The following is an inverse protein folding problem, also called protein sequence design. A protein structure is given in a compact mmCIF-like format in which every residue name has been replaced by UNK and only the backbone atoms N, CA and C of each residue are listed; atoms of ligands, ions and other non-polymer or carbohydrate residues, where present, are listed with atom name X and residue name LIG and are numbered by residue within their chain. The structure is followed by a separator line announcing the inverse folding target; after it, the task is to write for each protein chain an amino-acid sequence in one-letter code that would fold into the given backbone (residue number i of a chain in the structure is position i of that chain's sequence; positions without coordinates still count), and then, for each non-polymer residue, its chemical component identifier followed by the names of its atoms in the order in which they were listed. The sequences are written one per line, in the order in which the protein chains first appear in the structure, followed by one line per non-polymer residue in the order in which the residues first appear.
data_IF_530100449254
#
_entry.id   IF_530100449254
#
_cell.length_a   1.000
_cell.length_b   1.000
_cell.length_c   1.000
_cell.angle_alpha   90.00
_cell.angle_beta   90.00
_cell.angle_gamma   90.00
#
_symmetry.space_group_name_H-M   'P 1'
#
loop_
_entity.id
_entity.type
_entity.pdbx_description
1 polymer ?
#
# COMPACT_ATOMS: atom_id res chain seq x y z
N UNK A 1 -42.66 11.64 77.58
CA UNK A 1 -42.82 11.41 76.09
C UNK A 1 -41.84 12.01 75.55
N UNK A 2 -40.67 11.88 75.40
CA UNK A 2 -39.86 12.84 74.31
C UNK A 2 -39.27 11.47 73.59
N UNK A 3 -39.19 12.25 71.80
CA UNK A 3 -38.64 11.20 71.08
C UNK A 3 -37.82 12.51 70.14
N UNK A 4 -36.71 12.19 70.48
CA UNK A 4 -35.15 12.64 69.03
C UNK A 4 -35.99 12.07 68.49
N UNK A 5 -35.28 13.80 67.24
CA UNK A 5 -34.88 13.63 66.01
C UNK A 5 -33.38 13.48 65.78
N UNK A 6 -33.27 12.47 64.76
CA UNK A 6 -32.19 12.03 64.33
C UNK A 6 -31.58 12.55 62.63
N UNK A 7 -30.54 13.99 62.86
CA UNK A 7 -30.01 14.33 61.90
C UNK A 7 -28.79 13.54 61.60
N UNK A 8 -29.08 12.96 59.98
CA UNK A 8 -28.14 12.52 58.86
C UNK A 8 -27.18 13.27 58.47
N UNK A 9 -26.07 13.12 58.45
CA UNK A 9 -25.51 14.46 58.01
C UNK A 9 -24.64 13.16 56.63
N UNK A 10 -24.62 13.64 55.61
CA UNK A 10 -23.51 13.32 54.55
C UNK A 10 -22.56 13.78 54.30
N UNK A 11 -21.30 13.06 55.19
CA UNK A 11 -19.82 13.43 54.91
C UNK A 11 -19.82 13.26 53.07
N UNK A 12 -19.88 14.31 52.16
CA UNK A 12 -19.15 14.29 50.60
C UNK A 12 -17.49 14.73 51.41
N UNK A 13 -16.94 13.37 51.31
CA UNK A 13 -15.35 13.37 51.04
C UNK A 13 -15.26 14.38 50.04
N UNK A 14 -14.02 14.94 49.39
CA UNK A 14 -13.53 15.11 48.38
C UNK A 14 -12.38 14.05 48.02
N UNK A 15 -12.76 13.31 46.94
CA UNK A 15 -12.45 12.52 45.57
C UNK A 15 -11.04 13.57 45.38
N UNK A 16 -9.80 12.75 46.29
CA UNK A 16 -8.38 13.62 45.47
C UNK A 16 -8.42 12.07 44.35
N UNK A 17 -8.58 13.09 42.98
CA UNK A 17 -7.98 12.75 41.83
C UNK A 17 -6.74 12.49 41.78
N UNK A 18 -6.40 11.39 41.95
CA UNK A 18 -4.59 10.79 41.68
C UNK A 18 -4.36 11.35 40.20
N UNK A 19 -3.51 12.02 40.13
CA UNK A 19 -2.69 12.75 39.13
C UNK A 19 -2.43 10.73 37.91
N UNK A 20 -3.29 11.46 37.01
CA UNK A 20 -2.80 10.64 36.14
C UNK A 20 -1.15 10.47 35.49
N UNK A 21 -0.86 9.12 35.76
CA UNK A 21 0.27 9.00 35.36
C UNK A 21 0.77 8.90 33.72
N UNK A 22 1.81 9.56 33.74
CA UNK A 22 2.31 10.21 31.92
C UNK A 22 2.17 8.80 31.70
N UNK A 23 0.98 8.54 30.35
CA UNK A 23 0.61 7.18 29.58
C UNK A 23 2.13 7.12 29.19
N UNK A 24 2.34 6.07 28.61
CA UNK A 24 3.81 5.39 27.93
C UNK A 24 3.88 5.23 26.85
N UNK A 25 4.57 5.96 26.19
CA UNK A 25 4.92 5.74 24.60
C UNK A 25 4.33 4.59 23.81
N UNK A 26 4.03 4.12 23.00
CA UNK A 26 3.53 2.54 22.96
C UNK A 26 4.97 2.23 22.21
N UNK A 27 5.59 0.70 22.09
CA UNK A 27 6.87 0.56 21.72
C UNK A 27 6.70 -0.33 20.49
N UNK A 28 7.21 0.07 19.68
CA UNK A 28 6.31 -0.80 18.39
C UNK A 28 7.83 -1.72 17.74
N UNK A 29 7.98 -2.89 17.47
CA UNK A 29 8.77 -3.87 17.16
C UNK A 29 9.49 -3.39 16.33
N UNK A 30 10.68 -3.29 16.13
CA UNK A 30 11.52 -3.37 15.06
C UNK A 30 11.59 -4.09 13.81
N UNK A 31 11.95 -3.62 12.40
CA UNK A 31 12.39 -4.95 11.80
C UNK A 31 13.76 -4.99 11.35
N UNK A 32 14.08 -6.56 12.07
CA UNK A 32 15.70 -6.92 11.59
C UNK A 32 15.60 -7.48 10.91
N UNK A 33 17.42 -7.65 10.48
CA UNK A 33 17.46 -8.77 9.27
C UNK A 33 17.42 -10.13 9.45
N UNK A 34 16.63 -10.54 8.89
CA UNK A 34 16.68 -12.48 9.04
C UNK A 34 18.25 -13.11 9.17
N UNK A 35 17.64 -14.08 10.20
CA UNK A 35 19.31 -14.76 9.99
C UNK A 35 19.15 -15.91 8.88
N UNK A 36 20.97 -16.31 8.70
CA UNK A 36 20.89 -16.86 7.40
C UNK A 36 19.84 -17.93 7.19
N UNK A 37 19.31 -18.37 6.01
CA UNK A 37 18.13 -19.50 5.60
C UNK A 37 16.95 -19.38 6.54
N UNK A 38 16.70 -18.19 7.04
CA UNK A 38 15.59 -17.93 7.50
C UNK A 38 14.89 -17.08 6.68
N UNK A 39 13.47 -17.33 6.68
CA UNK A 39 12.41 -16.77 5.61
C UNK A 39 11.06 -16.06 6.42
N UNK A 40 10.40 -15.13 5.97
CA UNK A 40 8.76 -15.20 5.95
C UNK A 40 8.21 -16.63 6.24
N UNK A 41 7.20 -17.33 7.64
CA UNK A 41 6.56 -17.97 7.83
C UNK A 41 4.97 -18.09 7.10
N UNK A 42 4.75 -18.87 6.53
CA UNK A 42 3.18 -19.01 6.09
C UNK A 42 2.52 -20.53 6.72
N UNK A 43 1.05 -20.12 7.07
CA UNK A 43 0.57 -19.02 6.48
C UNK A 43 0.58 -17.76 7.60
N UNK A 44 0.92 -17.90 8.33
CA UNK A 44 0.93 -17.10 9.73
C UNK A 44 1.39 -15.81 8.71
N UNK A 45 2.03 -15.42 7.95
CA UNK A 45 2.37 -13.78 7.63
C UNK A 45 1.06 -13.26 6.53
N UNK A 46 0.41 -14.18 6.02
CA UNK A 46 -1.02 -14.11 5.52
C UNK A 46 -1.69 -12.81 6.38
N UNK A 47 -1.67 -12.95 7.62
CA UNK A 47 -2.72 -12.25 8.65
C UNK A 47 -2.02 -10.84 9.01
N UNK A 48 -2.23 -10.12 9.94
CA UNK A 48 -2.04 -8.85 10.06
C UNK A 48 -0.65 -9.11 11.25
N UNK A 49 -0.01 -7.88 11.18
CA UNK A 49 1.18 -7.83 12.26
C UNK A 49 0.87 -6.72 13.16
N UNK A 50 0.54 -6.19 14.05
CA UNK A 50 -0.05 -5.05 14.53
C UNK A 50 0.54 -4.68 15.95
N UNK A 51 1.63 -5.86 16.19
CA UNK A 51 3.09 -5.40 17.23
C UNK A 51 3.77 -3.98 15.91
N UNK A 52 3.79 -4.09 14.94
CA UNK A 52 4.76 -2.60 13.97
C UNK A 52 3.38 -2.03 13.39
N UNK A 53 4.33 -0.73 13.75
CA UNK A 53 4.04 1.28 13.12
C UNK A 53 2.97 0.57 12.02
N UNK A 54 3.28 0.02 10.78
CA UNK A 54 3.26 0.25 9.80
C UNK A 54 2.86 -1.15 9.10
N UNK A 55 1.54 -1.28 8.55
CA UNK A 55 1.43 -2.00 7.21
C UNK A 55 0.10 -1.92 6.04
N UNK A 56 0.82 -2.75 5.26
CA UNK A 56 -0.06 -2.12 3.28
C UNK A 56 -0.45 -3.65 3.17
N UNK A 57 -1.48 -3.06 2.32
CA UNK A 57 -1.88 -4.23 1.56
C UNK A 57 -2.28 -3.70 0.29
N UNK A 58 -1.59 -3.80 -0.68
CA UNK A 58 -1.73 -2.61 -2.05
C UNK A 58 -1.97 -3.94 -3.35
N UNK A 59 -3.10 -3.88 -3.96
CA UNK A 59 -3.49 -5.26 -4.84
C UNK A 59 -3.45 -4.12 -6.32
N UNK A 60 -2.95 -3.88 -6.99
CA UNK A 60 -2.79 -3.60 -8.33
C UNK A 60 -3.31 -4.02 -9.81
N UNK A 61 -3.93 -4.05 -10.79
CA UNK A 61 -4.39 -5.07 -11.70
C UNK A 61 -4.85 -4.15 -12.99
N UNK A 62 -4.84 -5.28 -14.12
CA UNK A 62 -5.22 -4.63 -15.58
C UNK A 62 -6.32 -5.79 -15.67
N UNK A 63 -7.53 -5.27 -15.67
CA UNK A 63 -8.66 -5.68 -15.96
C UNK A 63 -9.11 -5.70 -17.51
N UNK A 64 -9.84 -6.39 -18.24
CA UNK A 64 -10.45 -6.55 -19.81
C UNK A 64 -12.10 -6.85 -19.66
N UNK A 65 -12.80 -5.96 -20.17
CA UNK A 65 -14.08 -6.30 -20.22
C UNK A 65 -14.48 -7.27 -21.14
N UNK A 66 -15.82 -7.81 -21.25
CA UNK A 66 -16.48 -8.60 -21.72
C UNK A 66 -16.04 -7.80 -23.57
N UNK A 67 -16.41 -6.93 -23.62
CA UNK A 67 -16.65 -6.06 -24.85
C UNK A 67 -14.88 -5.66 -25.07
N UNK A 68 -13.71 -6.40 -24.39
CA UNK A 68 -12.39 -6.01 -24.85
C UNK A 68 -11.74 -5.40 -24.06
N UNK A 69 -12.76 -3.83 -23.67
CA UNK A 69 -11.60 -3.10 -23.07
C UNK A 69 -10.97 -3.04 -21.82
N UNK A 70 -9.55 -2.22 -21.49
CA UNK A 70 -8.60 -2.77 -20.74
C UNK A 70 -8.95 -1.54 -19.96
N UNK A 71 -9.00 -1.71 -18.52
CA UNK A 71 -9.09 -0.69 -17.84
C UNK A 71 -7.78 -1.36 -16.43
N UNK A 72 -7.22 -0.17 -15.67
CA UNK A 72 -6.63 -0.70 -14.48
C UNK A 72 -7.29 -0.09 -13.32
N UNK A 73 -7.21 -0.95 -12.50
CA UNK A 73 -7.88 -0.64 -11.08
C UNK A 73 -6.44 -0.93 -10.18
N UNK A 74 -6.81 -0.09 -8.71
CA UNK A 74 -5.92 -0.41 -7.73
C UNK A 74 -6.89 -0.66 -6.09
N UNK A 75 -6.24 -0.90 -5.24
CA UNK A 75 -7.26 -1.17 -4.02
C UNK A 75 -5.89 -0.78 -2.96
N UNK A 76 -5.37 -0.22 -2.24
CA UNK A 76 -4.75 0.22 -0.82
C UNK A 76 -5.74 0.12 0.40
N UNK A 77 -5.06 -1.06 1.29
CA UNK A 77 -5.37 -0.59 2.60
C UNK A 77 -4.20 -0.61 3.89
N UNK A 78 -3.98 0.77 4.28
CA UNK A 78 -2.95 1.23 5.06
C UNK A 78 -3.22 0.61 6.79
N UNK A 79 -2.29 -0.15 7.24
CA UNK A 79 -3.06 0.14 9.24
C UNK A 79 -1.30 0.87 9.38
N UNK A 80 -2.05 1.90 10.72
CA UNK A 80 -1.10 2.75 11.28
C UNK A 80 -1.55 2.67 12.75
N UNK A 81 -0.42 2.48 13.44
CA UNK A 81 -0.74 1.91 14.96
C UNK A 81 -0.27 3.23 15.31
N UNK A 82 -0.88 4.00 16.12
CA UNK A 82 -0.49 5.28 16.61
C UNK A 82 0.22 5.65 18.10
N UNK A 83 0.83 7.01 18.43
CA UNK A 83 1.87 6.81 19.04
C UNK A 83 0.70 7.05 21.04
N UNK A 84 -0.46 6.24 20.62
CA UNK A 84 -1.64 6.12 21.72
C UNK A 84 -1.31 5.23 22.54
N UNK A 85 -1.31 5.43 24.04
CA UNK A 85 -1.08 4.22 24.79
C UNK A 85 -1.81 2.97 24.68
N UNK A 86 -1.53 1.63 24.80
CA UNK A 86 -2.13 1.00 24.28
C UNK A 86 -2.71 0.52 25.65
N UNK A 87 -2.29 1.13 27.57
CA UNK A 87 -3.18 1.13 28.42
C UNK A 87 -4.17 2.02 28.40
N UNK A 88 -4.26 2.73 27.40
CA UNK A 88 -5.27 3.67 27.58
C UNK A 88 -7.25 3.30 27.41
N UNK A 89 -7.93 2.79 28.25
CA UNK A 89 -8.97 2.18 28.55
C UNK A 89 -10.12 2.60 27.77
N UNK A 90 -10.14 3.76 26.95
CA UNK A 90 -11.36 4.40 26.25
C UNK A 90 -11.47 3.41 24.98
N UNK A 91 -12.33 2.84 24.44
CA UNK A 91 -12.38 2.24 22.90
C UNK A 91 -12.50 3.07 21.87
N UNK A 92 -12.59 4.47 22.19
CA UNK A 92 -12.80 5.92 21.27
C UNK A 92 -11.15 5.92 21.20
N UNK A 93 -10.03 6.00 21.56
CA UNK A 93 -8.61 5.82 21.50
C UNK A 93 -7.97 5.49 20.28
N UNK A 94 -8.03 6.41 19.59
CA UNK A 94 -7.11 6.22 18.06
C UNK A 94 -5.75 4.94 17.99
N UNK A 95 -5.84 3.64 18.84
CA UNK A 95 -4.63 2.97 18.95
C UNK A 95 -4.33 2.26 17.65
N UNK A 96 -5.02 2.29 16.80
CA UNK A 96 -4.89 1.87 15.63
C UNK A 96 -5.66 2.27 14.31
N UNK A 97 -5.40 2.74 13.31
CA UNK A 97 -5.88 3.16 11.99
C UNK A 97 -6.08 2.51 11.26
N UNK A 98 -7.15 2.07 10.08
CA UNK A 98 -7.03 1.62 8.78
C UNK A 98 -7.59 2.54 8.14
N UNK A 99 -6.88 2.85 6.72
CA UNK A 99 -6.34 3.94 6.12
C UNK A 99 -6.72 3.42 5.04
N UNK A 100 -7.51 3.62 3.51
CA UNK A 100 -8.20 2.99 2.33
C UNK A 100 -8.07 3.86 1.10
N UNK A 101 -7.49 3.97 0.23
CA UNK A 101 -7.34 4.26 -1.09
C UNK A 101 -7.92 3.64 -2.52
N UNK A 102 -9.21 3.64 -2.81
CA UNK A 102 -9.26 2.90 -4.25
C UNK A 102 -9.39 4.06 -5.65
N UNK A 103 -9.16 3.16 -6.97
CA UNK A 103 -9.15 3.98 -7.81
C UNK A 103 -9.94 2.83 -8.98
N UNK A 104 -10.35 2.98 -10.74
CA UNK A 104 -10.60 2.69 -11.54
C UNK A 104 -10.43 3.50 -12.29
N UNK A 105 -9.31 3.50 -13.27
CA UNK A 105 -8.54 3.86 -14.27
C UNK A 105 -9.27 3.77 -15.86
N UNK A 106 -9.84 4.31 -16.36
CA UNK A 106 -10.46 4.48 -17.63
C UNK A 106 -10.02 4.88 -18.76
N UNK A 107 -9.09 5.13 -19.57
CA UNK A 107 -9.17 5.77 -20.57
C UNK A 107 -9.50 6.42 -21.57
N UNK A 108 -11.24 6.32 -21.50
CA UNK A 108 -12.32 6.89 -22.32
C UNK A 108 -12.78 7.94 -21.18
N UNK A 109 -12.08 7.49 -19.48
CA UNK A 109 -13.13 8.62 -18.61
C UNK A 109 -11.50 9.42 -18.58
N UNK A 110 -10.19 9.42 -19.07
CA UNK A 110 -9.24 10.33 -18.96
C UNK A 110 -8.70 10.35 -17.74
N UNK A 111 -9.24 10.37 -16.26
CA UNK A 111 -8.65 10.47 -15.23
C UNK A 111 -8.79 9.51 -14.08
N UNK A 112 -8.64 9.40 -13.14
CA UNK A 112 -9.23 8.16 -11.63
C UNK A 112 -10.54 8.38 -11.67
N UNK A 113 -11.53 7.88 -11.56
CA UNK A 113 -12.74 7.66 -10.54
C UNK A 113 -11.76 6.91 -9.53
N UNK A 114 -11.97 7.43 -8.34
CA UNK A 114 -11.15 7.30 -7.08
C UNK A 114 -11.74 7.50 -5.64
N UNK A 115 -11.56 6.98 -4.55
CA UNK A 115 -12.63 6.69 -3.42
C UNK A 115 -10.97 6.87 -2.27
N UNK A 116 -11.49 7.47 -0.84
CA UNK A 116 -10.62 7.17 -0.22
C UNK A 116 -11.51 7.05 1.25
N UNK A 117 -11.05 6.41 2.04
CA UNK A 117 -11.19 6.97 3.73
C UNK A 117 -10.13 6.26 4.48
N UNK A 118 -10.60 6.70 5.90
CA UNK A 118 -9.96 6.43 7.12
C UNK A 118 -10.87 6.34 8.55
N UNK A 119 -10.82 5.01 9.42
CA UNK A 119 -11.32 5.02 10.15
C UNK A 119 -10.50 4.36 11.57
N UNK A 120 -11.10 4.87 12.74
CA UNK A 120 -10.42 3.78 13.73
C UNK A 120 -10.47 2.51 13.67
N UNK A 121 -9.40 1.20 13.91
CA UNK A 121 -9.35 0.33 14.60
C UNK A 121 -10.41 0.02 15.81
N UNK A 122 -11.35 -0.90 15.72
CA UNK A 122 -12.78 -1.00 16.88
C UNK A 122 -13.70 -0.70 16.51
N UNK A 123 -14.93 -0.96 17.17
CA UNK A 123 -16.07 -1.22 16.80
C UNK A 123 -16.74 -2.27 15.90
N UNK A 124 -16.43 -2.79 15.36
CA UNK A 124 -16.27 -3.84 13.47
C UNK A 124 -16.61 -2.66 12.71
N UNK A 125 -16.00 -1.34 12.68
CA UNK A 125 -16.36 -0.50 11.49
C UNK A 125 -14.46 -1.31 10.83
N UNK A 126 -13.73 -0.94 11.40
CA UNK A 126 -12.21 -1.47 10.77
C UNK A 126 -11.51 -2.27 11.40
N UNK A 127 -10.33 -2.92 10.83
CA UNK A 127 -9.96 -3.81 11.22
C UNK A 127 -8.91 -4.64 10.51
N UNK A 128 -7.87 -4.97 10.58
CA UNK A 128 -6.97 -6.02 10.07
C UNK A 128 -7.03 -7.60 10.73
N UNK A 129 -7.04 -9.12 10.38
CA UNK A 129 -7.43 -9.67 11.50
C UNK A 129 -6.30 -10.56 11.29
N UNK A 130 -5.18 -11.14 12.13
CA UNK A 130 -4.11 -11.78 12.59
C UNK A 130 -3.97 -12.92 11.88
N UNK A 131 -4.91 -13.83 11.72
CA UNK A 131 -4.77 -15.21 11.29
C UNK A 131 -5.11 -15.44 9.99
N UNK A 132 -5.00 -14.72 9.01
CA UNK A 132 -5.12 -14.64 7.50
C UNK A 132 -5.61 -13.43 6.63
N UNK A 133 -5.25 -12.75 6.17
CA UNK A 133 -5.89 -11.74 5.30
C UNK A 133 -7.22 -11.72 5.59
N UNK A 134 -7.50 -10.67 6.30
CA UNK A 134 -8.96 -10.13 6.40
C UNK A 134 -9.09 -8.70 7.02
N UNK A 135 -8.99 -7.80 5.61
CA UNK A 135 -9.06 -6.49 6.14
C UNK A 135 -10.24 -5.97 5.73
N UNK A 136 -10.63 -4.59 6.98
CA UNK A 136 -11.85 -4.75 6.54
C UNK A 136 -12.03 -3.17 6.85
N UNK A 137 -12.46 -2.01 6.35
CA UNK A 137 -12.55 -0.81 6.39
C UNK A 137 -14.13 0.27 6.01
N UNK A 138 -14.81 0.28 6.75
CA UNK A 138 -16.34 0.11 6.43
C UNK A 138 -17.02 -0.74 5.92
N UNK A 139 -17.86 -0.62 4.96
CA UNK A 139 -18.01 -1.65 3.88
C UNK A 139 -17.02 -2.05 2.83
N UNK A 140 -15.54 -1.59 2.85
CA UNK A 140 -14.49 -2.23 1.93
C UNK A 140 -14.14 -3.65 3.01
N UNK A 141 -13.70 -4.43 1.87
CA UNK A 141 -13.13 -5.61 2.23
C UNK A 141 -12.35 -6.46 1.36
N UNK A 142 -11.13 -6.53 2.21
CA UNK A 142 -9.99 -7.73 1.16
C UNK A 142 -10.65 -9.13 2.52
N UNK A 143 -10.76 -10.58 1.73
CA UNK A 143 -10.27 -11.17 2.54
C UNK A 143 -9.53 -12.49 1.66
N UNK A 144 -8.97 -13.27 2.30
CA UNK A 144 -8.02 -14.95 1.81
C UNK A 144 -8.98 -15.79 2.50
N UNK A 145 -9.56 -16.93 1.53
CA UNK A 145 -10.34 -18.09 1.67
C UNK A 145 -8.91 -19.40 1.99
N UNK A 146 -9.53 -20.25 2.91
CA UNK A 146 -8.97 -21.78 2.90
C UNK A 146 -8.23 -21.99 1.78
N UNK A 147 -8.34 -21.94 0.56
CA UNK A 147 -8.06 -22.34 -1.01
C UNK A 147 -6.95 -21.42 -1.73
N UNK A 148 -7.13 -20.40 -0.60
CA UNK A 148 -5.87 -19.15 -0.87
C UNK A 148 -6.32 -18.04 -1.72
N UNK A 149 -7.42 -18.03 -2.37
CA UNK A 149 -7.76 -16.79 -3.36
C UNK A 149 -8.10 -15.58 -2.02
N UNK A 150 -8.01 -14.69 -2.53
CA UNK A 150 -8.51 -13.02 -2.21
C UNK A 150 -10.17 -13.05 -2.96
N UNK A 151 -11.20 -12.93 -2.10
CA UNK A 151 -12.29 -11.94 -2.73
C UNK A 151 -12.04 -10.57 -1.55
N UNK A 152 -12.62 -9.33 -2.81
CA UNK A 152 -12.15 -8.12 -2.66
C UNK A 152 -13.54 -7.17 -2.78
N UNK A 153 -13.86 -6.74 -2.44
CA UNK A 153 -15.68 -5.93 -2.44
C UNK A 153 -15.42 -4.42 -2.07
N UNK A 154 -15.17 -3.59 -2.77
CA UNK A 154 -15.29 -2.17 -2.76
C UNK A 154 -15.96 -1.70 -3.09
N UNK A 155 -16.82 -1.17 -2.44
CA UNK A 155 -18.35 -0.28 -3.33
C UNK A 155 -17.91 1.08 -3.04
N UNK A 156 -17.52 2.25 -3.78
CA UNK A 156 -16.50 3.38 -4.04
C UNK A 156 -17.41 4.72 -4.20
N UNK A 157 -17.33 5.43 -3.81
CA UNK A 157 -18.46 6.87 -4.99
C UNK A 157 -17.65 6.66 -6.07
N UNK A 158 -18.83 6.15 -6.81
CA UNK A 158 -18.90 6.37 -7.87
C UNK A 158 -18.08 5.32 -8.83
N UNK A 159 -17.73 4.06 -8.20
CA UNK A 159 -17.34 3.34 -8.62
C UNK A 159 -17.40 1.87 -7.75
N UNK A 160 -17.26 0.75 -8.61
CA UNK A 160 -17.20 -0.64 -7.46
C UNK A 160 -16.34 -1.42 -7.80
N UNK A 161 -15.80 -2.27 -7.35
CA UNK A 161 -15.47 -3.79 -7.56
C UNK A 161 -15.80 -4.90 -6.77
N UNK A 162 -15.73 -5.79 -7.50
CA UNK A 162 -16.78 -6.92 -7.11
C UNK A 162 -15.76 -8.01 -7.74
N UNK A 163 -13.95 -8.56 -6.98
CA UNK A 163 -13.26 -9.36 -7.58
C UNK A 163 -12.77 -10.69 -6.72
N UNK A 164 -13.10 -11.85 -7.50
CA UNK A 164 -11.67 -12.64 -6.96
C UNK A 164 -10.54 -12.70 -7.51
N UNK A 165 -9.10 -13.12 -6.94
CA UNK A 165 -8.03 -12.97 -6.86
C UNK A 165 -7.28 -14.22 -7.34
N UNK A 166 -6.95 -15.59 -7.97
CA UNK A 166 -6.42 -16.53 -7.60
C UNK A 166 -5.03 -16.47 -8.07
N UNK A 167 -4.43 -17.05 -6.49
CA UNK A 167 -3.05 -17.12 -6.86
C UNK A 167 -2.58 -18.12 -8.14
N UNK A 168 -1.77 -17.97 -8.80
CA UNK A 168 -1.05 -18.98 -10.01
C UNK A 168 0.01 -19.33 -9.92
N UNK A 169 1.09 -18.73 -8.62
CA UNK A 169 2.29 -18.82 -8.62
C UNK A 169 2.60 -18.66 -7.35
N UNK A 170 3.81 -19.45 -6.59
CA UNK A 170 4.74 -19.27 -5.31
C UNK A 170 4.41 -17.94 -5.08
N UNK A 171 4.40 -17.37 -3.44
CA UNK A 171 4.62 -16.28 -3.15
C UNK A 171 6.14 -15.84 -3.49
N UNK A 172 6.52 -14.66 -3.70
CA UNK A 172 7.51 -13.67 -3.87
C UNK A 172 8.03 -13.20 -3.12
N UNK A 173 9.08 -13.93 -2.18
CA UNK A 173 9.60 -12.83 -1.22
C UNK A 173 10.67 -12.09 -1.73
N UNK A 174 10.53 -10.42 -1.16
CA UNK A 174 11.09 -9.44 -1.52
C UNK A 174 12.49 -9.14 -0.68
N UNK A 175 13.87 -8.74 -1.10
CA UNK A 175 15.14 -8.80 -0.33
C UNK A 175 15.27 -9.99 -0.03
N UNK A 176 16.14 -10.22 0.98
CA UNK A 176 16.41 -11.83 2.01
C UNK A 176 15.62 -12.29 2.59
N UNK A 177 15.19 -13.23 2.29
CA UNK A 177 13.68 -14.02 3.08
C UNK A 177 12.84 -13.28 3.01
N UNK A 178 12.43 -12.53 2.64
CA UNK A 178 11.00 -11.07 2.80
C UNK A 178 12.18 -10.19 3.58
N UNK A 179 13.25 -9.77 4.50
CA UNK A 179 13.95 -8.87 4.96
C UNK A 179 14.23 -7.88 3.73
N UNK A 180 13.59 -6.46 3.48
CA UNK A 180 13.93 -5.75 2.30
C UNK A 180 14.10 -4.64 2.76
N UNK A 181 15.74 -3.94 2.47
CA UNK A 181 15.94 -2.69 3.07
C UNK A 181 15.62 -1.63 1.79
N UNK A 182 14.99 -0.37 2.35
CA UNK A 182 14.47 0.62 2.02
C UNK A 182 15.27 1.85 1.99
N UNK A 183 16.51 2.01 2.41
CA UNK A 183 17.48 2.70 2.81
C UNK A 183 19.12 2.32 3.25
N UNK A 184 20.06 2.96 3.64
CA UNK A 184 21.39 2.29 3.70
C UNK A 184 21.24 1.71 5.11
N UNK A 185 20.69 2.08 5.86
CA UNK A 185 20.73 1.42 7.35
C UNK A 185 19.81 0.25 7.32
N UNK A 186 20.19 -0.85 7.84
CA UNK A 186 19.77 -1.79 8.18
C UNK A 186 18.50 -1.93 8.85
N UNK A 187 18.15 -0.65 9.70
CA UNK A 187 16.43 -0.35 10.35
C UNK A 187 15.50 -0.24 9.39
N UNK A 188 16.42 0.55 8.34
CA UNK A 188 15.42 1.17 7.48
C UNK A 188 14.77 -0.28 6.35
N UNK A 189 13.53 -1.03 6.58
CA UNK A 189 14.04 -1.74 6.10
C UNK A 189 11.88 -1.97 6.27
N UNK A 190 11.31 -3.32 5.67
CA UNK A 190 10.13 -3.79 5.61
C UNK A 190 10.28 -5.83 5.61
N UNK A 191 9.53 -5.81 6.93
CA UNK A 191 9.15 -7.68 5.89
C UNK A 191 8.14 -7.96 5.00
N UNK A 192 8.27 -8.12 3.70
CA UNK A 192 7.62 -7.68 2.61
C UNK A 192 7.47 -8.96 1.44
N UNK A 193 6.46 -8.95 0.81
CA UNK A 193 6.28 -10.06 0.20
C UNK A 193 5.09 -9.81 -1.22
N UNK A 194 5.07 -10.32 -2.22
CA UNK A 194 4.54 -9.98 -3.33
C UNK A 194 3.54 -11.39 -3.69
N UNK A 195 2.54 -11.30 -4.32
CA UNK A 195 1.75 -12.17 -4.88
C UNK A 195 1.09 -11.87 -6.35
N UNK A 196 2.26 -11.68 -7.32
CA UNK A 196 2.26 -11.65 -8.82
C UNK A 196 1.23 -12.88 -9.21
N UNK A 197 1.08 -12.28 -10.31
CA UNK A 197 0.12 -12.99 -11.72
C UNK A 197 -1.21 -14.11 -10.80
N UNK A 198 -1.53 -13.13 -10.32
CA UNK A 198 -3.12 -13.33 -9.15
C UNK A 198 -4.20 -13.37 -10.90
N UNK A 199 -4.62 -14.46 -11.06
CA UNK A 199 -5.83 -14.22 -12.19
C UNK A 199 -6.85 -13.94 -11.39
N UNK A 200 -7.60 -12.77 -12.05
CA UNK A 200 -8.30 -11.88 -11.34
C UNK A 200 -9.89 -12.07 -12.27
N UNK A 201 -11.09 -12.34 -11.72
CA UNK A 201 -12.16 -12.56 -12.53
C UNK A 201 -13.22 -11.68 -11.24
N UNK A 202 -14.47 -11.31 -11.92
CA UNK A 202 -15.62 -10.64 -11.28
C UNK A 202 -16.30 -9.56 -11.89
N UNK A 203 -16.61 -8.56 -11.13
CA UNK A 203 -17.60 -7.75 -12.12
C UNK A 203 -17.12 -6.00 -11.37
N UNK A 204 -17.28 -5.14 -12.38
CA UNK A 204 -16.87 -3.80 -11.88
C UNK A 204 -18.16 -3.07 -12.41
N UNK A 205 -18.33 -2.00 -11.86
CA UNK A 205 -19.18 -1.34 -11.85
C UNK A 205 -18.74 0.82 -12.31
N UNK A 206 -18.52 1.13 -13.30
CA UNK A 206 -17.81 2.31 -13.77
C UNK A 206 -18.28 3.55 -13.75
N UNK A 207 -17.97 5.05 -14.28
CA UNK A 207 -18.72 6.23 -14.59
C UNK A 207 -20.39 5.70 -15.37
N UNK A 208 -20.15 4.64 -16.11
CA UNK A 208 -21.46 4.53 -17.07
C UNK A 208 -22.83 3.79 -16.18
N UNK A 209 -22.20 3.37 -14.64
CA UNK A 209 -23.40 2.59 -13.43
C UNK A 209 -23.49 1.30 -14.23
N UNK A 210 -22.68 0.63 -15.24
CA UNK A 210 -23.10 -0.40 -15.40
C UNK A 210 -22.44 -1.55 -15.05
N UNK A 211 -23.14 -2.42 -14.59
CA UNK A 211 -22.05 -3.18 -14.08
C UNK A 211 -21.74 -4.71 -15.02
N UNK A 212 -20.14 -4.86 -15.33
CA UNK A 212 -19.46 -5.06 -16.62
C UNK A 212 -18.88 -6.45 -15.87
N UNK A 213 -18.92 -7.81 -16.61
CA UNK A 213 -17.67 -8.75 -15.86
C UNK A 213 -16.46 -8.36 -17.17
N UNK A 214 -15.47 -8.73 -15.99
CA UNK A 214 -14.23 -8.51 -16.10
C UNK A 214 -13.50 -9.85 -16.06
N UNK A 215 -12.34 -9.74 -16.14
CA UNK A 215 -11.19 -10.80 -16.09
C UNK A 215 -9.85 -9.82 -16.18
N UNK A 216 -8.95 -10.76 -15.48
CA UNK A 216 -7.32 -9.98 -15.62
C UNK A 216 -6.31 -10.31 -14.86
N UNK A 217 -5.49 -9.99 -14.53
CA UNK A 217 -4.49 -10.31 -14.09
C UNK A 217 -4.21 -8.91 -12.66
N UNK A 218 -3.94 -9.19 -11.83
CA UNK A 218 -3.09 -8.50 -10.81
C UNK A 218 -2.09 -8.83 -9.95
N UNK A 219 -1.72 -8.17 -9.25
CA UNK A 219 -0.37 -8.05 -8.12
C UNK A 219 -1.22 -7.87 -7.20
N UNK A 220 -0.31 -8.37 -5.90
CA UNK A 220 -1.07 -8.09 -4.63
C UNK A 220 0.82 -8.01 -3.75
N UNK A 221 1.19 -6.92 -3.00
CA UNK A 221 2.03 -6.57 -2.12
C UNK A 221 1.71 -6.49 -0.66
N UNK A 222 2.25 -7.24 0.48
CA UNK A 222 2.09 -7.19 1.54
C UNK A 222 3.04 -7.41 2.27
N UNK A 223 2.93 -5.67 3.20
CA UNK A 223 4.45 -4.98 3.42
C UNK A 223 4.24 -4.46 4.68
N UNK A 224 4.72 -4.79 5.92
CA UNK A 224 5.10 -4.28 7.27
C UNK A 224 6.39 -3.57 8.04
N UNK A 225 6.50 -2.97 8.39
CA UNK A 225 7.33 -2.06 9.25
C UNK A 225 7.49 -0.87 10.37
N UNK A 226 8.28 -0.72 11.20
CA UNK A 226 8.13 0.34 12.16
C UNK A 226 8.91 1.85 11.91
N UNK A 227 9.95 1.35 10.49
CA UNK A 227 10.18 2.43 10.76
C UNK A 227 9.81 2.71 8.56
N UNK A 228 9.40 4.13 8.03
CA UNK A 228 8.35 4.27 7.32
C UNK A 228 9.25 4.68 6.03
N UNK A 229 10.19 5.65 6.10
CA UNK A 229 11.04 6.63 5.40
C UNK A 229 12.33 6.81 6.20
N UNK A 230 12.79 7.20 5.51
CA UNK A 230 14.40 7.81 5.76
C UNK A 230 13.59 9.46 5.69
N UNK A 231 14.36 10.18 6.87
CA UNK A 231 13.88 11.87 7.07
C UNK A 231 14.11 12.09 5.80
N UNK A 232 15.23 12.65 4.88
CA UNK A 232 16.00 12.80 4.16
C UNK A 232 15.44 12.58 3.02
N UNK A 233 13.89 11.37 2.80
CA UNK A 233 13.20 11.17 1.22
C UNK A 233 12.08 12.23 1.29
N UNK A 234 12.28 12.43 0.00
CA UNK A 234 11.15 12.91 -0.56
C UNK A 234 9.56 12.35 -0.93
N UNK A 235 10.29 10.97 -1.46
CA UNK A 235 8.84 10.16 -1.61
C UNK A 235 9.32 8.90 -2.35
N UNK A 236 9.10 7.92 -2.86
CA UNK A 236 9.01 7.04 -3.93
C UNK A 236 8.95 6.61 -4.96
N UNK A 237 9.51 5.88 -6.06
CA UNK A 237 8.60 5.73 -7.05
C UNK A 237 8.55 3.98 -7.11
N UNK A 238 7.56 3.09 -7.54
CA UNK A 238 7.67 2.36 -7.24
C UNK A 238 6.95 1.51 -8.54
N UNK A 239 6.91 0.01 -9.12
CA UNK A 239 6.63 -0.72 -10.08
C UNK A 239 6.36 -2.16 -9.44
N UNK A 240 5.26 -2.95 -9.85
CA UNK A 240 4.60 -4.34 -9.83
C UNK A 240 4.38 -4.75 -11.20
N UNK A 241 4.76 -5.21 -11.99
CA UNK A 241 4.71 -5.45 -13.14
C UNK A 241 4.41 -7.18 -13.19
N UNK A 242 3.54 -7.80 -13.46
CA UNK A 242 3.64 -9.04 -14.24
C UNK A 242 3.70 -8.69 -15.89
N UNK A 243 4.76 -10.09 -16.06
CA UNK A 243 4.98 -10.38 -17.33
C UNK A 243 4.25 -11.35 -18.47
N UNK A 244 4.57 -11.19 -19.45
CA UNK A 244 3.73 -12.01 -20.39
C UNK A 244 3.74 -13.43 -20.70
N UNK A 245 5.54 -13.77 -20.40
CA UNK A 245 5.59 -15.21 -20.38
C UNK A 245 5.70 -15.80 -18.83
N UNK A 246 5.19 -14.80 -17.56
CA UNK A 246 4.80 -15.59 -16.32
C UNK A 246 5.83 -15.04 -15.56
N UNK A 247 6.77 -14.62 -15.63
CA UNK A 247 7.57 -13.58 -14.94
C UNK A 247 7.02 -12.64 -14.21
N UNK A 248 7.64 -11.98 -13.49
CA UNK A 248 7.33 -10.96 -12.80
C UNK A 248 8.53 -10.02 -11.79
N UNK A 249 8.10 -8.95 -12.10
CA UNK A 249 9.32 -7.71 -11.91
C UNK A 249 9.06 -7.01 -10.96
N UNK A 250 9.41 -6.36 -9.47
CA UNK A 250 9.03 -5.37 -8.44
C UNK A 250 10.60 -4.31 -8.29
N UNK A 251 10.00 -3.35 -8.53
CA UNK A 251 11.42 -2.20 -8.29
C UNK A 251 11.01 -1.06 -7.94
N UNK A 252 12.23 -0.35 -7.14
CA UNK A 252 11.44 0.96 -6.38
C UNK A 252 13.02 1.63 -6.05
N UNK A 253 12.55 3.28 -6.13
CA UNK A 253 13.64 4.16 -5.82
C UNK A 253 13.16 4.69 -4.56
N UNK A 254 13.42 5.11 -3.34
CA UNK A 254 13.81 6.02 -2.68
C UNK A 254 14.36 7.76 -3.13
N UNK A 255 13.47 8.48 -3.64
CA UNK A 255 14.21 9.99 -3.78
C UNK A 255 14.26 10.89 -2.07
N UNK A 256 15.41 11.44 -2.56
CA UNK A 256 15.97 12.02 -1.52
C UNK A 256 15.64 13.75 -2.06
N UNK A 257 15.10 14.88 -0.57
CA UNK A 257 14.78 16.21 -1.17
C UNK A 257 16.19 16.64 -1.25
N UNK A 258 16.00 17.87 -1.65
CA UNK A 258 16.45 19.22 -2.42
C UNK A 258 16.40 20.46 -1.74
N UNK A 259 17.23 20.92 -1.13
CA UNK A 259 17.41 22.04 0.16
C UNK A 259 15.69 22.14 1.00
N UNK A 260 15.58 20.56 1.16
CA UNK A 260 14.25 20.08 1.95
C UNK A 260 13.25 20.42 1.27
N UNK A 261 13.02 20.22 -0.04
CA UNK A 261 11.62 20.33 -0.73
C UNK A 261 11.70 18.82 -1.86
N UNK A 262 10.92 18.72 -2.33
CA UNK A 262 11.13 17.68 -3.58
C UNK A 262 11.29 18.28 -4.87
N UNK A 263 11.95 17.50 -5.05
CA UNK A 263 12.59 17.90 -6.93
C UNK A 263 11.52 17.16 -8.01
N UNK A 264 11.20 18.29 -8.74
CA UNK A 264 10.32 18.14 -9.88
C UNK A 264 10.88 16.95 -10.75
N UNK A 265 10.37 16.45 -11.33
CA UNK A 265 11.00 14.95 -12.34
C UNK A 265 12.11 14.09 -11.75
N UNK A 266 12.31 14.37 -10.13
CA UNK A 266 12.82 12.91 -9.63
C UNK A 266 14.43 13.77 -9.10
N UNK A 267 14.28 13.61 -7.89
CA UNK A 267 15.56 13.39 -6.58
C UNK A 267 16.73 12.39 -6.95
N UNK A 268 17.33 12.74 -6.33
CA UNK A 268 18.79 11.90 -5.86
C UNK A 268 18.51 10.75 -5.62
N UNK A 269 18.80 9.57 -5.39
CA UNK A 269 18.32 8.76 -5.11
C UNK A 269 19.22 7.69 -4.10
N UNK A 270 18.12 7.55 -2.78
CA UNK A 270 19.26 7.36 -1.94
C UNK A 270 18.92 5.74 -1.53
N UNK A 271 18.41 5.66 -2.02
CA UNK A 271 17.71 4.43 -2.14
C UNK A 271 17.56 3.29 -3.09
N UNK A 272 17.64 1.94 -3.88
CA UNK A 272 16.78 1.27 -4.80
C UNK A 272 16.88 -0.09 -4.64
N UNK A 273 16.22 -0.93 -5.42
CA UNK A 273 16.23 -1.86 -5.48
C UNK A 273 14.84 -2.33 -6.61
N UNK A 274 15.36 -3.65 -6.94
CA UNK A 274 14.45 -4.60 -7.73
C UNK A 274 14.43 -6.34 -7.50
N UNK A 275 13.56 -6.74 -7.34
CA UNK A 275 13.43 -8.32 -8.04
C UNK A 275 12.57 -8.62 -8.92
N UNK A 276 13.23 -9.73 -9.91
CA UNK A 276 12.97 -9.97 -10.58
C UNK A 276 13.27 -11.65 -10.54
N UNK A 277 11.68 -12.43 -10.96
CA UNK A 277 11.44 -13.97 -11.43
C UNK A 277 10.77 -13.85 -12.80
N UNK A 278 12.33 -14.71 -13.10
CA UNK A 278 11.85 -15.22 -14.69
C UNK A 278 10.68 -16.48 -15.04
N UNK A 279 10.71 -16.56 -15.99
CA UNK A 279 9.89 -17.61 -16.66
C UNK A 279 9.77 -18.67 -15.85
N UNK A 280 10.88 -19.34 -15.83
CA UNK A 280 12.50 -20.61 -15.41
C UNK A 280 11.37 -20.59 -13.91
N UNK A 281 11.18 -19.27 -13.08
CA UNK A 281 10.95 -19.40 -11.92
C UNK A 281 12.39 -18.44 -10.63
N UNK A 282 13.46 -18.41 -11.57
CA UNK A 282 14.67 -18.13 -10.85
C UNK A 282 14.58 -16.68 -10.80
N UNK A 283 14.88 -16.75 -9.23
CA UNK A 283 14.68 -15.29 -8.45
C UNK A 283 16.19 -14.71 -8.34
N UNK A 284 16.06 -13.20 -9.35
CA UNK A 284 17.57 -12.33 -9.21
C UNK A 284 17.05 -10.95 -8.21
N UNK A 285 18.05 -10.58 -7.55
CA UNK A 285 17.80 -9.58 -6.66
C UNK A 285 19.21 -8.38 -7.52
N UNK A 286 18.46 -7.39 -6.99
CA UNK A 286 19.66 -6.23 -8.08
C UNK A 286 19.39 -5.14 -6.50
N UNK A 287 20.56 -4.82 -6.36
CA UNK A 287 20.93 -3.68 -5.21
C UNK A 287 20.70 -2.34 -5.82
N UNK A 288 20.99 -1.11 -5.14
CA UNK A 288 20.97 0.10 -5.32
C UNK A 288 22.01 0.75 -6.53
N UNK A 289 23.38 -0.26 -6.93
CA UNK A 289 24.09 0.45 -7.87
C UNK A 289 23.53 -0.10 -9.48
N UNK A 290 22.34 -0.88 -9.04
CA UNK A 290 22.11 -1.65 -10.53
C UNK A 290 20.30 -1.63 -10.93
N UNK A 291 20.22 -0.55 -10.07
CA UNK A 291 18.75 -0.23 -10.38
C UNK A 291 18.61 1.68 -10.76
N UNK A 292 18.01 1.99 -12.01
CA UNK A 292 18.13 3.36 -12.31
C UNK A 292 16.42 3.23 -12.62
N UNK A 293 16.01 4.82 -12.58
CA UNK A 293 14.66 4.96 -12.75
C UNK A 293 14.97 5.97 -13.79
N UNK A 294 14.78 6.47 -15.46
CA UNK A 294 14.71 7.39 -16.26
C UNK A 294 13.61 7.72 -16.54
N UNK A 295 13.50 8.86 -16.35
CA UNK A 295 12.24 9.84 -17.03
C UNK A 295 12.05 9.85 -18.30
N UNK A 296 11.37 9.71 -18.99
CA UNK A 296 10.77 9.52 -20.80
C UNK A 296 9.75 10.47 -21.42
N UNK A 297 9.18 10.44 -19.97
CA UNK A 297 7.79 11.93 -20.18
C UNK A 297 7.01 12.25 -18.74
N UNK A 298 7.42 13.73 -18.97
CA UNK A 298 6.97 14.14 -17.93
C UNK A 298 5.02 14.46 -17.80
N UNK A 299 4.27 14.41 -16.98
CA UNK A 299 2.93 15.26 -16.84
C UNK A 299 3.10 16.03 -15.56
N UNK A 300 2.70 17.42 -16.02
CA UNK A 300 1.73 18.91 -14.66
C UNK A 300 0.59 18.40 -14.75
N UNK A 301 0.16 17.47 -13.09
CA UNK A 301 -0.97 17.99 -13.21
C UNK A 301 -2.01 19.24 -12.53
N UNK A 302 -2.69 19.44 -13.54
CA UNK A 302 -3.66 20.39 -13.20
C UNK A 302 -4.39 21.06 -11.62
N UNK A 303 -4.31 20.25 -11.20
CA UNK A 303 -5.00 20.39 -10.17
C UNK A 303 -4.24 20.07 -9.01
N UNK A 304 -3.15 19.91 -8.73
CA UNK A 304 -1.99 20.21 -7.54
C UNK A 304 -0.65 21.17 -7.95
N UNK A 305 -0.51 21.12 -9.17
CA UNK A 305 0.86 21.76 -10.14
C UNK A 305 1.91 20.44 -9.74
N UNK A 306 2.17 19.57 -9.57
CA UNK A 306 2.81 18.34 -9.26
C UNK A 306 3.22 17.84 -10.72
N UNK A 307 4.56 17.64 -11.01
CA UNK A 307 4.89 16.81 -12.45
C UNK A 307 5.41 15.55 -12.31
N UNK A 308 4.82 14.90 -12.78
CA UNK A 308 5.22 13.34 -12.44
C UNK A 308 5.93 12.89 -13.75
N UNK A 309 7.09 11.58 -13.79
CA UNK A 309 7.31 11.13 -14.70
C UNK A 309 6.59 9.68 -14.57
N UNK A 310 5.64 10.45 -15.95
CA UNK A 310 4.40 9.26 -15.51
C UNK A 310 5.14 8.07 -17.05
N UNK A 311 6.17 8.34 -17.82
CA UNK A 311 6.47 7.37 -18.44
C UNK A 311 8.10 6.86 -18.19
N UNK A 312 8.67 6.08 -17.62
CA UNK A 312 10.06 5.67 -17.09
C UNK A 312 10.74 4.35 -17.55
N UNK A 313 12.19 4.72 -17.99
CA UNK A 313 12.90 3.53 -18.20
C UNK A 313 13.53 3.12 -17.25
N UNK A 314 13.18 1.51 -16.87
CA UNK A 314 13.60 1.21 -15.55
C UNK A 314 15.08 0.11 -15.60
N UNK A 315 16.03 0.31 -14.81
CA UNK A 315 17.62 -0.41 -15.66
C UNK A 315 17.42 -1.56 -14.66
N UNK A 316 17.77 -2.96 -14.70
CA UNK A 316 17.67 -4.04 -13.57
C UNK A 316 19.21 -4.56 -14.27
N UNK A 317 20.23 -3.64 -13.84
CA UNK A 317 21.76 -4.99 -14.08
C UNK A 317 21.59 -4.07 -15.65
N UNK A 318 21.35 -5.22 -16.57
CA UNK A 318 21.62 -5.04 -17.95
C UNK A 318 20.31 -5.10 -18.96
N UNK A 319 19.61 -5.16 -18.30
CA UNK A 319 17.89 -5.28 -18.69
C UNK A 319 17.28 -3.95 -18.65
N UNK A 320 16.92 -3.29 -19.40
CA UNK A 320 15.75 -2.12 -19.59
C UNK A 320 14.30 -2.72 -19.65
N UNK A 321 13.56 -2.16 -18.96
CA UNK A 321 11.86 -1.92 -19.10
C UNK A 321 11.30 -0.39 -19.34
N UNK A 322 10.66 -0.45 -20.03
CA UNK A 322 10.05 0.80 -21.11
C UNK A 322 8.60 0.27 -19.94
N UNK A 323 8.22 1.97 -19.48
CA UNK A 323 6.78 1.77 -18.90
C UNK A 323 6.25 3.03 -19.60
N UNK A 324 5.03 2.96 -19.69
CA UNK A 324 4.09 3.54 -20.87
C UNK A 324 2.67 3.87 -20.07
N UNK A 325 2.18 4.99 -19.51
CA UNK A 325 0.88 5.04 -18.87
C UNK A 325 0.12 4.71 -19.73
N UNK A 326 -1.28 3.69 -19.08
CA UNK A 326 -2.50 4.04 -19.92
C UNK A 326 -3.21 4.99 -20.49
N UNK A 327 -2.88 6.34 -19.39
CA UNK A 327 -3.09 7.52 -19.27
C UNK A 327 -2.62 8.31 -18.41
N UNK A 328 -1.98 10.15 -19.12
CA UNK A 328 -1.59 10.37 -18.32
C UNK A 328 -2.12 11.08 -16.66
N UNK A 329 -3.14 11.13 -16.93
CA UNK A 329 -3.95 11.53 -15.48
C UNK A 329 -4.24 10.57 -14.41
N UNK A 330 -3.32 9.88 -14.24
CA UNK A 330 -3.51 8.98 -12.72
C UNK A 330 -3.47 9.20 -11.59
N UNK A 331 -3.28 10.59 -11.05
CA UNK A 331 -3.18 11.00 -9.95
C UNK A 331 -4.56 11.01 -8.99
N UNK A 332 -4.10 10.36 -7.70
CA UNK A 332 -4.82 10.39 -6.41
C UNK A 332 -4.48 11.40 -5.37
N UNK A 333 -5.38 12.40 -4.76
CA UNK A 333 -5.31 13.11 -4.42
C UNK A 333 -6.03 12.53 -3.36
N UNK A 334 -5.38 12.01 -1.68
CA UNK A 334 -5.77 11.43 -0.66
C UNK A 334 -5.36 12.32 0.18
N UNK A 335 -5.25 13.76 0.28
CA UNK A 335 -4.97 14.18 1.29
C UNK A 335 -5.68 14.67 2.74
N UNK A 336 -7.19 14.09 2.68
CA UNK A 336 -8.29 14.18 3.39
C UNK A 336 -8.14 12.79 4.60
N UNK A 337 -7.60 11.76 4.10
CA UNK A 337 -7.57 10.58 4.27
C UNK A 337 -6.42 10.11 5.22
N UNK A 338 -5.36 9.90 3.66
CA UNK A 338 -4.11 9.53 4.08
C UNK A 338 -2.83 10.29 4.22
N UNK A 339 -3.23 11.81 4.02
CA UNK A 339 -2.67 13.18 3.91
C UNK A 339 -1.71 13.33 2.74
N UNK A 340 -1.43 12.45 2.03
CA UNK A 340 -0.50 12.68 0.91
C UNK A 340 -1.47 12.99 -0.71
N UNK A 341 -0.45 12.93 -1.79
CA UNK A 341 -1.36 12.86 -2.91
C UNK A 341 -0.25 11.56 -3.82
N UNK A 342 -0.57 10.91 -4.82
CA UNK A 342 -0.16 9.71 -4.75
C UNK A 342 -0.40 10.14 -6.76
N UNK A 343 0.56 9.23 -7.41
CA UNK A 343 0.10 8.70 -9.04
C UNK A 343 -0.06 7.61 -9.10
N UNK A 344 -0.84 6.90 -9.54
CA UNK A 344 -1.33 5.61 -8.98
C UNK A 344 -1.67 5.44 -10.30
N UNK A 345 -0.61 4.68 -11.12
CA UNK A 345 -0.76 4.66 -12.78
C UNK A 345 -0.59 3.15 -13.49
N UNK A 346 -2.02 2.68 -13.79
CA UNK A 346 -1.43 1.83 -14.86
C UNK A 346 -0.89 1.87 -15.98
N UNK A 347 0.33 1.01 -16.20
CA UNK A 347 1.56 1.26 -17.27
C UNK A 347 0.99 -0.17 -17.83
N UNK A 348 1.19 -0.39 -19.36
CA UNK A 348 2.35 -1.61 -20.07
C UNK A 348 3.94 -1.40 -19.89
N UNK A 349 4.69 -2.72 -20.03
CA UNK A 349 5.86 -2.58 -20.16
C UNK A 349 6.04 -3.49 -21.35
N UNK A 350 7.39 -2.37 -21.46
CA UNK A 350 7.84 -2.98 -23.06
C UNK A 350 9.30 -3.48 -23.06
N UNK A 351 9.87 -4.35 -23.53
CA UNK A 351 11.58 -4.32 -23.97
C UNK A 351 12.09 -4.83 -25.07
N UNK A 352 12.70 -4.52 -25.69
CA UNK A 352 13.50 -4.64 -27.14
C UNK A 352 12.38 -3.61 -28.08
N UNK A 353 11.78 -2.83 -27.56
CA UNK A 353 10.63 -2.25 -28.67
C UNK A 353 8.95 -2.92 -29.06
N UNK A 354 9.21 -4.26 -27.98
CA UNK A 354 7.65 -5.49 -27.67
C UNK A 354 7.20 -5.03 -26.50
N UNK A 355 5.77 -5.32 -26.14
CA UNK A 355 5.39 -5.18 -25.34
C UNK A 355 5.53 -6.50 -24.80
N UNK A 356 5.80 -6.23 -23.23
CA UNK A 356 6.35 -7.77 -22.48
C UNK A 356 5.59 -8.08 -21.13
N UNK A 357 4.37 -7.24 -20.82
CA UNK A 357 3.81 -7.38 -20.10
C UNK A 357 3.12 -5.98 -19.42
N UNK A 358 1.96 -6.13 -18.13
CA UNK A 358 1.44 -5.34 -18.01
C UNK A 358 2.12 -4.88 -16.33
N UNK A 359 2.06 -3.46 -15.85
CA UNK A 359 2.60 -2.92 -14.52
C UNK A 359 1.37 -2.12 -14.00
N UNK A 360 1.61 -1.47 -12.80
CA UNK A 360 1.38 -0.26 -11.69
C UNK A 360 2.48 0.29 -11.55
N UNK A 361 2.43 1.81 -12.12
CA UNK A 361 3.69 2.71 -11.47
C UNK A 361 3.08 3.49 -10.18
N UNK A 362 3.67 3.57 -9.30
CA UNK A 362 3.06 4.54 -7.94
C UNK A 362 4.20 5.33 -7.62
N UNK A 363 3.67 6.61 -8.05
CA UNK A 363 4.42 8.05 -7.54
C UNK A 363 4.12 8.70 -6.40
N UNK A 364 5.27 8.97 -5.23
CA UNK A 364 4.87 9.64 -4.14
C UNK A 364 5.67 10.75 -3.69
N UNK A 365 5.27 11.83 -3.13
CA UNK A 365 6.02 12.74 -2.93
C UNK A 365 6.25 13.90 -4.02
N UNK A 366 5.72 13.75 -5.02
CA UNK A 366 6.11 14.87 -5.75
C UNK A 366 4.97 16.14 -5.40
N UNK A 367 3.86 15.96 -5.02
CA UNK A 367 3.48 17.85 -4.61
C UNK A 367 4.39 18.16 -3.14
N UNK A 368 4.51 17.57 -2.26
CA UNK A 368 5.31 17.65 -1.08
C UNK A 368 6.06 16.64 -0.33
N UNK A 369 7.45 16.29 -0.01
CA UNK A 369 7.85 15.62 0.80
C UNK A 369 6.90 14.46 1.90
N UNK A 370 6.92 13.14 1.11
CA UNK A 370 6.15 12.43 2.34
C UNK A 370 6.41 12.14 3.54
N UNK A 371 5.06 12.26 4.58
CA UNK A 371 5.07 12.15 6.06
C UNK A 371 3.86 10.90 6.02
N UNK A 372 4.37 9.72 6.96
CA UNK A 372 3.63 8.78 7.14
C UNK A 372 3.26 8.69 8.94
#
# INVERSE_FOLDING_TARGET
MRFLVSLFLLLCGPLLAAPAAPGLAPIFTQVVPLADGKALAFPRDFGAHPSFRTEWWYATGWLTTAEGKSVGYQVTFFRSRTDTDDANPSKFAPKQLIIGHAALSDAAHGKLLHDERSARAGFGLAFAGEADTDIKLDDWRMTRGADGRYTMRIPASGFSLDLVLEPTQPVLLQGRGGYSQKGPRPEQASYYYSKPQLKTSGTIVGADGRRTAVSGVTWLDHEWSSQVLDPDAAGWDWVGANLDDGGALMAFRIRGKTDGKTHQGGGATLWAHATWRDASGKITHFGPEDVTFTPRTLWRSPRTGAEYPVAVTIATGETSWQLDPLQPDQELDSRRSTGAVYWEGAATVRRGGRQVGRAYLELTGYVRPMKL
#
